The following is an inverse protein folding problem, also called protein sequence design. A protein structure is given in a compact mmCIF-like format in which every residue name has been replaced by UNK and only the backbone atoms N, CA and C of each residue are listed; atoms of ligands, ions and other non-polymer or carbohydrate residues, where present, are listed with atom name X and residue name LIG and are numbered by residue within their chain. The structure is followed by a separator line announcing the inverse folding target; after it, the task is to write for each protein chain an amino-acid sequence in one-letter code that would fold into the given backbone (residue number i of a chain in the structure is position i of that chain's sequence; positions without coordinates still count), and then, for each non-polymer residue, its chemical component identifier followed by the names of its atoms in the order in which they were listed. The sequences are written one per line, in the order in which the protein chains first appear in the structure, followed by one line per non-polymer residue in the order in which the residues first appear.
data_IF_991041347672
#
_entry.id   IF_991041347672
#
_cell.length_a   1.000
_cell.length_b   1.000
_cell.length_c   1.000
_cell.angle_alpha   90.00
_cell.angle_beta   90.00
_cell.angle_gamma   90.00
#
_symmetry.space_group_name_H-M   'P 1'
#
loop_
_entity.id
_entity.type
_entity.pdbx_description
1 polymer ?
#
# COMPACT_ATOMS: atom_id res chain seq x y z
N UNK A 1 -41.13 -3.82 32.86
CA UNK A 1 -39.15 -3.88 32.79
C UNK A 1 -39.33 -3.57 31.05
N UNK A 2 -38.41 -2.41 31.31
CA UNK A 2 -38.15 -1.24 29.64
C UNK A 2 -37.39 -2.62 29.07
N UNK A 3 -37.42 -2.86 27.89
CA UNK A 3 -36.51 -3.30 27.05
C UNK A 3 -35.94 -2.35 26.65
N UNK A 4 -34.33 -1.51 27.02
CA UNK A 4 -33.77 -0.40 26.13
C UNK A 4 -33.05 -1.36 24.79
N UNK A 5 -34.01 -0.83 23.98
CA UNK A 5 -33.17 -1.17 22.52
C UNK A 5 -31.45 -0.72 22.22
N UNK A 6 -31.16 -1.28 22.33
CA UNK A 6 -29.76 -1.10 22.11
C UNK A 6 -29.20 -0.63 20.80
N UNK A 7 -28.57 0.50 20.66
CA UNK A 7 -27.75 1.49 20.40
C UNK A 7 -27.22 1.08 19.23
N UNK A 8 -27.89 1.33 18.39
CA UNK A 8 -27.53 1.35 16.82
C UNK A 8 -26.11 1.95 16.64
N UNK A 9 -24.86 1.62 16.74
CA UNK A 9 -23.57 2.37 16.46
C UNK A 9 -23.53 2.60 15.00
N UNK A 10 -23.69 3.99 14.79
CA UNK A 10 -23.39 4.50 13.47
C UNK A 10 -22.50 3.72 12.70
N UNK A 11 -23.07 2.81 11.52
CA UNK A 11 -22.15 2.35 10.12
C UNK A 11 -21.51 2.87 10.03
N UNK A 12 -19.79 2.64 10.25
CA UNK A 12 -18.60 4.00 10.28
C UNK A 12 -18.66 3.49 8.48
N UNK A 13 -18.73 5.10 8.42
CA UNK A 13 -18.84 5.41 6.99
C UNK A 13 -17.09 5.43 6.66
N UNK A 14 -16.27 4.72 6.74
CA UNK A 14 -15.21 4.52 6.18
C UNK A 14 -15.02 3.44 4.86
N UNK A 15 -16.06 4.10 4.17
CA UNK A 15 -15.72 4.07 2.59
C UNK A 15 -14.27 5.20 2.36
N UNK A 16 -13.61 4.77 2.80
CA UNK A 16 -12.15 5.51 3.23
C UNK A 16 -11.90 3.94 2.05
N UNK A 17 -11.78 4.76 0.89
CA UNK A 17 -11.34 4.90 -0.86
C UNK A 17 -10.24 3.44 -0.39
N UNK A 18 -10.07 2.48 -0.33
CA UNK A 18 -8.93 1.75 0.06
C UNK A 18 -7.67 1.56 -1.27
N UNK A 19 -7.24 2.32 -1.43
CA UNK A 19 -6.24 3.11 -2.04
C UNK A 19 -5.17 1.75 -2.28
N UNK A 20 -5.49 0.96 -3.33
CA UNK A 20 -4.73 -0.23 -3.40
C UNK A 20 -3.49 -0.35 -3.95
N UNK A 21 -1.98 -0.13 -3.81
CA UNK A 21 -1.07 0.39 -4.51
C UNK A 21 -0.50 -1.50 -4.69
N UNK A 22 -0.40 -1.41 -6.06
CA UNK A 22 -0.06 -2.65 -6.52
C UNK A 22 1.74 -2.43 -6.04
N UNK A 23 1.72 -4.09 -5.16
CA UNK A 23 3.54 -4.14 -4.58
C UNK A 23 4.23 -4.87 -5.79
N UNK A 24 5.55 -4.28 -6.22
CA UNK A 24 6.22 -4.38 -7.19
C UNK A 24 7.49 -4.70 -6.85
N UNK A 25 8.92 -5.26 -7.08
CA UNK A 25 9.96 -5.82 -6.64
C UNK A 25 11.16 -4.73 -7.48
N UNK A 26 12.58 -5.04 -6.97
CA UNK A 26 13.45 -4.03 -7.24
C UNK A 26 13.58 -4.15 -9.25
N UNK A 27 13.45 -5.59 -9.41
CA UNK A 27 13.55 -5.03 -11.27
C UNK A 27 12.37 -4.12 -11.71
N UNK A 28 11.17 -4.17 -11.16
CA UNK A 28 9.64 -3.12 -11.92
C UNK A 28 10.32 -1.83 -11.30
N UNK A 29 11.08 -1.17 -10.58
CA UNK A 29 11.62 0.08 -10.04
C UNK A 29 12.97 0.45 -10.76
N UNK A 30 13.46 -0.57 -11.26
CA UNK A 30 15.06 -0.94 -11.66
C UNK A 30 15.08 0.12 -13.30
N UNK A 31 13.70 -0.78 -14.11
CA UNK A 31 13.45 -0.67 -15.42
C UNK A 31 12.29 0.66 -15.65
N UNK A 32 12.10 1.12 -14.63
CA UNK A 32 11.31 2.33 -14.39
C UNK A 32 11.28 3.44 -14.97
N UNK A 33 11.21 4.05 -16.03
CA UNK A 33 11.13 4.77 -16.95
C UNK A 33 11.01 6.43 -15.54
N UNK A 34 10.22 6.53 -14.69
CA UNK A 34 9.61 7.46 -13.53
C UNK A 34 10.31 6.83 -12.68
N UNK A 35 11.65 7.12 -12.19
CA UNK A 35 12.13 6.98 -10.76
C UNK A 35 11.10 7.13 -9.71
N UNK A 36 11.31 6.32 -8.40
CA UNK A 36 10.28 7.36 -7.51
C UNK A 36 10.87 6.89 -6.33
N UNK A 37 11.27 7.93 -5.01
CA UNK A 37 12.19 8.18 -4.17
C UNK A 37 11.96 6.58 -3.05
N UNK A 38 10.46 5.93 -2.96
CA UNK A 38 10.00 4.80 -2.86
C UNK A 38 10.83 3.42 -3.47
N UNK A 39 10.50 3.78 -4.33
CA UNK A 39 11.62 2.34 -5.20
C UNK A 39 13.08 2.57 -5.38
N UNK A 40 13.70 4.00 -5.44
CA UNK A 40 14.72 3.99 -5.33
C UNK A 40 15.51 3.45 -4.26
N UNK A 41 15.16 4.00 -3.33
CA UNK A 41 15.61 3.64 -1.60
C UNK A 41 15.24 1.91 -1.43
N UNK A 42 13.94 1.22 -1.99
CA UNK A 42 13.96 0.08 -1.93
C UNK A 42 15.14 -0.78 -3.02
N UNK A 43 15.05 -0.06 -3.99
CA UNK A 43 16.58 -0.96 -4.97
C UNK A 43 17.69 -0.91 -4.36
N UNK A 44 18.06 0.42 -3.68
CA UNK A 44 19.17 0.29 -3.06
C UNK A 44 19.43 -0.78 -1.72
N UNK A 45 18.20 -1.26 -0.81
CA UNK A 45 18.32 -1.53 0.02
C UNK A 45 18.08 -3.58 -0.74
N UNK A 46 18.04 -3.52 -1.99
CA UNK A 46 18.18 -4.53 -2.49
C UNK A 46 19.41 -4.83 -3.09
N UNK A 47 20.23 -4.17 -3.22
CA UNK A 47 21.62 -4.14 -3.84
C UNK A 47 22.73 -4.41 -2.39
N UNK A 48 22.30 -4.95 -1.53
CA UNK A 48 22.78 -4.73 -0.13
C UNK A 48 22.88 -6.28 0.07
N UNK A 49 23.95 -6.68 0.17
CA UNK A 49 24.26 -8.59 0.31
C UNK A 49 23.23 -9.63 1.29
N UNK A 50 22.11 -9.72 1.09
CA UNK A 50 21.60 -10.73 2.02
C UNK A 50 20.10 -10.55 2.06
N UNK A 51 19.92 -8.90 1.38
CA UNK A 51 18.27 -8.14 1.21
C UNK A 51 17.63 -9.10 0.88
N UNK A 52 16.52 -9.59 1.62
CA UNK A 52 14.76 -10.14 1.53
C UNK A 52 13.88 -9.23 0.73
N UNK A 53 13.97 -8.85 -0.37
CA UNK A 53 12.94 -8.33 -0.84
C UNK A 53 11.01 -8.47 -1.00
N UNK A 54 10.48 -8.09 -0.40
CA UNK A 54 9.08 -8.43 0.40
C UNK A 54 8.26 -7.41 -0.73
N UNK A 55 8.46 -6.86 -1.77
CA UNK A 55 8.40 -5.08 -2.65
C UNK A 55 7.94 -4.36 -1.85
N UNK A 56 8.20 -3.36 -2.38
CA UNK A 56 7.42 -1.91 -2.27
C UNK A 56 6.13 -1.66 -3.35
N UNK A 57 5.25 -0.70 -2.49
CA UNK A 57 3.64 -0.66 -3.05
C UNK A 57 3.77 0.61 -3.90
N UNK A 58 4.01 0.64 -5.36
CA UNK A 58 4.36 1.35 -6.19
C UNK A 58 3.37 2.50 -6.62
N UNK A 59 3.66 3.64 -6.02
CA UNK A 59 2.85 5.19 -6.09
C UNK A 59 2.08 5.15 -7.33
N UNK A 60 2.40 4.59 -8.44
CA UNK A 60 2.45 5.14 -9.90
C UNK A 60 1.17 4.27 -10.03
N UNK A 61 0.90 2.91 -9.11
CA UNK A 61 0.00 2.04 -9.82
C UNK A 61 -1.23 2.10 -8.71
N UNK A 62 -1.50 3.65 -8.40
CA UNK A 62 -2.52 3.69 -7.66
C UNK A 62 -3.77 3.78 -7.84
N UNK A 63 -4.32 2.76 -7.93
CA UNK A 63 -5.51 2.07 -8.44
C UNK A 63 -7.21 2.68 -7.09
N UNK A 64 -7.87 3.78 -7.25
CA UNK A 64 -8.85 4.42 -6.96
C UNK A 64 -9.82 3.30 -7.17
N UNK A 65 -10.22 2.36 -6.50
CA UNK A 65 -11.47 1.33 -6.31
C UNK A 65 -11.98 1.69 -5.53
#
# INVERSE_FOLDING_TARGET
MAKAKGKKAPALKSDKLRVSMKLVTSDVCERCKTPCTRGMDYAARMRTDGAVGKGVPCILTRHTS
#
